data_IF_523044851400
#
_entry.id   IF_523044851400
#
_cell.length_a   1.000
_cell.length_b   1.000
_cell.length_c   1.000
_cell.angle_alpha   90.00
_cell.angle_beta   90.00
_cell.angle_gamma   90.00
#
_symmetry.space_group_name_H-M   'P 1'
#
loop_
_entity.id
_entity.type
_entity.pdbx_description
1 polymer ?
#
# COMPACT_ATOMS: atom_id res chain seq x y z
N UNK A 1 15.69 9.18 -6.22
CA UNK A 1 14.52 9.04 -5.83
C UNK A 1 13.76 8.44 -7.12
N UNK A 2 12.58 7.83 -7.20
CA UNK A 2 12.12 7.09 -8.23
C UNK A 2 10.49 8.40 -8.26
N UNK A 3 11.33 9.44 -8.76
CA UNK A 3 9.72 10.99 -9.43
C UNK A 3 8.51 10.19 -9.35
N UNK A 4 8.01 8.90 -10.30
CA UNK A 4 6.63 8.80 -10.47
C UNK A 4 6.21 7.96 -9.04
N UNK A 5 7.25 7.32 -8.25
CA UNK A 5 6.67 6.66 -7.30
C UNK A 5 6.21 7.67 -5.88
N UNK A 6 6.75 8.90 -5.95
CA UNK A 6 6.75 9.66 -5.20
C UNK A 6 5.62 10.85 -5.71
N UNK A 7 5.02 10.49 -7.25
CA UNK A 7 4.07 11.20 -7.45
C UNK A 7 3.04 10.64 -6.75
N UNK A 8 2.68 9.40 -7.37
CA UNK A 8 1.48 8.48 -6.65
C UNK A 8 1.42 8.29 -5.27
N UNK A 9 2.08 8.58 -4.30
CA UNK A 9 2.15 8.61 -2.79
C UNK A 9 1.80 10.15 -2.32
N UNK A 10 2.11 11.04 -3.63
CA UNK A 10 1.13 12.32 -2.88
C UNK A 10 -0.02 12.44 -2.79
N UNK A 11 -0.37 11.46 -4.30
CA UNK A 11 -2.42 11.88 -4.88
C UNK A 11 -2.38 10.82 -3.93
N UNK A 12 -2.14 9.28 -3.42
CA UNK A 12 -2.87 8.96 -2.03
C UNK A 12 -2.54 9.35 -0.78
N UNK A 13 -1.49 10.50 -0.50
CA UNK A 13 -2.18 11.43 0.79
C UNK A 13 -3.16 12.30 0.83
N UNK A 14 -3.51 12.41 -0.12
CA UNK A 14 -4.74 13.69 -0.51
C UNK A 14 -6.13 13.23 -0.18
N UNK A 15 -5.87 11.77 -0.10
CA UNK A 15 -7.28 10.81 -0.07
C UNK A 15 -7.43 10.29 0.99
N UNK A 16 -5.87 10.31 2.09
CA UNK A 16 -5.73 9.29 3.19
C UNK A 16 -6.14 10.14 4.68
N UNK A 17 -5.14 11.06 4.31
CA UNK A 17 -4.95 12.39 5.34
C UNK A 17 -5.67 13.78 5.27
N UNK A 18 -6.28 14.44 6.62
CA UNK A 18 -7.37 14.72 6.44
C UNK A 18 -6.74 16.26 6.28
N UNK A 19 -7.49 17.33 5.90
CA UNK A 19 -7.87 18.74 5.46
C UNK A 19 -6.41 18.92 6.64
N UNK A 20 -5.17 19.48 6.19
CA UNK A 20 -4.51 20.46 7.33
C UNK A 20 -3.62 19.71 8.00
N UNK A 21 -3.10 18.22 8.03
CA UNK A 21 -2.08 17.10 8.52
C UNK A 21 -1.04 16.82 7.89
N UNK A 22 -0.13 16.59 8.31
CA UNK A 22 0.92 16.36 7.73
C UNK A 22 1.41 15.13 8.21
N UNK A 23 0.68 14.29 9.33
CA UNK A 23 1.30 12.95 10.27
C UNK A 23 -0.23 12.06 9.87
N UNK A 24 0.15 10.56 9.99
CA UNK A 24 -0.86 10.05 8.97
C UNK A 24 -0.32 8.75 8.25
N UNK A 25 -0.99 7.50 8.15
CA UNK A 25 -0.77 6.38 7.40
C UNK A 25 -1.31 6.84 5.91
N UNK A 26 -0.32 6.54 4.73
CA UNK A 26 -0.43 6.72 3.20
C UNK A 26 -1.49 5.58 2.73
N UNK A 27 -1.39 4.39 3.65
CA UNK A 27 -2.36 2.76 3.73
C UNK A 27 -2.66 2.74 5.01
N UNK A 28 -3.99 3.16 5.13
CA UNK A 28 -4.76 2.80 6.12
C UNK A 28 -5.43 1.38 6.43
N UNK A 29 -6.19 1.21 7.39
CA UNK A 29 -7.02 -0.39 7.58
C UNK A 29 -8.79 0.40 7.34
N UNK A 30 -9.05 -0.63 6.85
CA UNK A 30 -10.44 -0.26 5.90
C UNK A 30 -11.63 0.17 7.14
N UNK A 31 -11.55 -0.65 8.46
CA UNK A 31 -12.22 -0.85 9.83
C UNK A 31 -11.67 0.28 10.86
N UNK A 32 -10.30 0.94 11.01
CA UNK A 32 -9.36 1.57 11.71
C UNK A 32 -8.49 2.59 10.93
N UNK A 33 -8.68 3.77 10.89
CA UNK A 33 -7.86 4.81 9.85
C UNK A 33 -6.61 5.33 11.00
N UNK A 34 -7.00 4.73 11.96
CA UNK A 34 -5.36 4.86 13.00
C UNK A 34 -4.48 3.89 12.72
N UNK A 35 -5.37 2.59 12.22
CA UNK A 35 -4.24 1.70 12.16
C UNK A 35 -3.69 1.45 10.29
N UNK A 36 -2.17 0.64 9.92
CA UNK A 36 -2.02 0.41 9.33
C UNK A 36 -2.86 -0.48 8.61
N UNK A 37 -2.92 -0.56 7.24
CA UNK A 37 -3.17 -1.86 6.41
C UNK A 37 -2.64 -3.50 6.64
N UNK A 38 -3.67 -4.70 6.71
CA UNK A 38 -2.70 -5.47 7.21
C UNK A 38 -1.83 -6.43 5.72
N UNK A 39 -1.39 -7.01 6.09
CA UNK A 39 -0.42 -7.49 5.37
C UNK A 39 -1.29 -8.97 4.63
N UNK A 40 -2.27 -9.12 4.54
CA UNK A 40 -3.44 -9.94 4.48
C UNK A 40 -4.46 -9.05 3.28
N UNK A 41 -4.09 -7.66 3.45
CA UNK A 41 -5.08 -7.09 2.80
C UNK A 41 -4.20 -6.15 1.31
N UNK A 42 -3.13 -6.16 1.33
CA UNK A 42 -1.89 -6.10 0.26
C UNK A 42 -2.57 -7.63 -0.21
N UNK A 43 -2.23 -8.76 0.46
CA UNK A 43 -2.47 -10.10 -0.80
C UNK A 43 -3.51 -9.92 -1.41
N UNK A 44 -4.48 -9.55 -0.83
CA UNK A 44 -5.76 -9.57 -1.56
C UNK A 44 -5.57 -8.98 -2.46
N UNK A 45 -5.40 -7.57 -2.28
CA UNK A 45 -5.06 -7.17 -3.52
C UNK A 45 -4.17 -6.95 -4.55
N UNK A 46 -3.70 -7.81 -4.67
CA UNK A 46 -2.45 -8.83 -5.29
C UNK A 46 -3.02 -9.84 -6.07
N UNK A 47 -4.13 -10.34 -5.46
CA UNK A 47 -4.97 -11.80 -6.05
C UNK A 47 -5.86 -10.93 -6.97
N UNK A 48 -6.20 -9.90 -6.14
CA UNK A 48 -7.71 -9.00 -7.53
C UNK A 48 -6.73 -8.52 -9.00
N UNK A 49 -5.82 -8.37 -8.15
CA UNK A 49 -4.63 -7.97 -9.62
C UNK A 49 -4.18 -9.08 -10.77
N UNK A 50 -4.68 -10.36 -10.25
CA UNK A 50 -4.08 -11.12 -11.18
C UNK A 50 -2.99 -12.14 -10.54
N UNK A 51 -2.56 -11.73 -9.48
CA UNK A 51 -1.57 -12.75 -9.25
C UNK A 51 -1.69 -14.07 -8.01
N UNK A 52 -0.83 -15.03 -8.17
CA UNK A 52 -1.56 -16.19 -7.07
C UNK A 52 -0.62 -15.70 -5.91
N UNK A 53 -0.75 -14.94 -5.28
CA UNK A 53 0.21 -14.60 -3.64
C UNK A 53 0.45 -16.37 -3.42
N UNK A 54 0.06 -17.50 -3.60
CA UNK A 54 1.09 -18.65 -2.99
C UNK A 54 1.46 -19.24 -4.19
N UNK A 55 1.69 -19.14 -5.27
CA UNK A 55 2.59 -19.23 -6.46
C UNK A 55 3.61 -18.61 -7.07
N UNK A 56 2.95 -17.19 -7.86
CA UNK A 56 3.68 -16.11 -8.27
C UNK A 56 3.98 -15.43 -7.14
N UNK A 57 3.49 -14.45 -6.48
CA UNK A 57 4.27 -13.48 -5.51
C UNK A 57 3.54 -12.95 -4.38
N UNK A 58 3.48 -13.02 -3.32
CA UNK A 58 3.16 -12.35 -2.19
C UNK A 58 4.25 -11.34 -1.86
N UNK A 59 3.53 -10.57 -1.12
CA UNK A 59 4.01 -8.72 -0.42
C UNK A 59 5.72 -9.10 -0.75
N UNK A 60 5.73 -10.15 0.16
CA UNK A 60 7.29 -10.43 0.47
C UNK A 60 8.34 -10.78 -0.58
N UNK A 61 7.39 -11.04 -1.61
CA UNK A 61 8.21 -11.61 -3.12
C UNK A 61 8.56 -10.28 -3.83
N UNK A 62 7.49 -9.63 -3.63
CA UNK A 62 7.74 -8.27 -4.29
C UNK A 62 9.28 -7.74 -3.38
N UNK A 63 9.07 -7.44 -2.55
CA UNK A 63 10.52 -7.15 -1.39
C UNK A 63 11.85 -7.61 -2.20
N UNK A 64 11.75 -9.33 -1.90
CA UNK A 64 13.29 -9.31 -2.47
C UNK A 64 13.29 -9.04 -3.71
N UNK A 65 12.48 -8.99 -4.70
CA UNK A 65 12.99 -8.41 -6.08
C UNK A 65 13.36 -6.98 -6.25
N UNK A 66 13.09 -6.34 -5.00
CA UNK A 66 13.18 -4.59 -5.03
C UNK A 66 15.35 -4.27 -4.42
N UNK A 67 15.62 -5.82 -4.65
CA UNK A 67 17.19 -5.20 -4.29
C UNK A 67 17.87 -5.12 -5.12
#
# INVERSE_FOLDING_TARGET
LCKQAMKILKEIRQLTYEEGHDDGLIFTGCYDSFKPMSENTINKALRNMGYDTKQDICGHGFRTLAC
#
